data_IF_346199937579
#
_entry.id   IF_346199937579
#
_cell.length_a   1.000
_cell.length_b   1.000
_cell.length_c   1.000
_cell.angle_alpha   90.00
_cell.angle_beta   90.00
_cell.angle_gamma   90.00
#
_symmetry.space_group_name_H-M   'P 1'
#
loop_
_entity.id
_entity.type
_entity.pdbx_description
1 polymer ?
#
# COMPACT_ATOMS: atom_id res chain seq x y z
N UNK A 1 -26.20 75.18 47.13
CA UNK A 1 -25.61 74.41 47.60
C UNK A 1 -26.73 73.23 47.19
N UNK A 2 -26.99 72.36 46.32
CA UNK A 2 -28.18 71.65 46.11
C UNK A 2 -27.94 69.83 46.18
N UNK A 3 -28.66 69.43 46.31
CA UNK A 3 -29.06 68.08 47.34
C UNK A 3 -28.60 67.16 46.26
N UNK A 4 -27.51 66.09 46.54
CA UNK A 4 -27.17 65.01 45.78
C UNK A 4 -28.24 64.03 45.76
N UNK A 5 -29.08 63.79 44.23
CA UNK A 5 -29.91 62.60 44.21
C UNK A 5 -28.48 61.02 44.02
N UNK A 6 -28.98 60.35 44.29
CA UNK A 6 -28.12 58.96 44.30
C UNK A 6 -28.84 58.40 43.16
N UNK A 7 -28.30 57.90 41.72
CA UNK A 7 -28.96 57.32 40.90
C UNK A 7 -28.31 55.66 41.00
N UNK A 8 -29.14 54.70 41.03
CA UNK A 8 -28.26 53.10 41.12
C UNK A 8 -28.50 53.31 39.78
N UNK A 9 -26.96 52.66 39.15
CA UNK A 9 -27.14 52.00 37.46
C UNK A 9 -27.64 50.29 37.33
N UNK A 10 -28.44 50.25 36.44
CA UNK A 10 -29.29 49.10 36.29
C UNK A 10 -28.39 48.17 35.46
N UNK A 11 -27.61 47.06 35.96
CA UNK A 11 -26.51 46.17 35.38
C UNK A 11 -28.02 45.53 34.44
N UNK A 12 -27.69 45.78 33.25
CA UNK A 12 -28.23 44.57 31.72
C UNK A 12 -27.34 43.48 31.72
N UNK A 13 -27.84 42.41 32.51
CA UNK A 13 -27.10 41.09 32.26
C UNK A 13 -27.24 40.62 30.93
N UNK A 14 -26.84 40.62 29.99
CA UNK A 14 -26.39 40.17 28.57
C UNK A 14 -26.19 38.82 29.16
N UNK A 15 -27.52 37.83 28.46
CA UNK A 15 -27.62 36.40 28.32
C UNK A 15 -26.95 35.90 27.49
N UNK A 16 -25.17 35.79 27.09
CA UNK A 16 -24.93 35.34 26.26
C UNK A 16 -25.49 33.74 26.32
N UNK A 17 -26.36 33.61 24.95
CA UNK A 17 -27.16 32.05 24.58
C UNK A 17 -25.39 31.40 23.90
N UNK A 18 -24.50 30.36 24.74
CA UNK A 18 -23.93 29.84 23.88
C UNK A 18 -24.46 28.79 23.04
N UNK A 19 -24.82 29.06 22.20
CA UNK A 19 -25.41 27.88 21.43
C UNK A 19 -24.38 26.78 20.74
N UNK A 20 -23.73 26.10 21.71
CA UNK A 20 -22.99 25.24 21.16
C UNK A 20 -23.35 24.62 19.88
N UNK A 21 -22.95 24.84 18.77
CA UNK A 21 -22.96 24.18 17.32
C UNK A 21 -21.88 23.01 17.89
N UNK A 22 -22.88 21.81 18.52
CA UNK A 22 -22.85 20.39 18.18
C UNK A 22 -22.73 19.95 16.74
N UNK A 23 -21.20 19.97 16.03
CA UNK A 23 -21.30 19.46 14.88
C UNK A 23 -22.47 18.28 14.86
N UNK A 24 -23.29 17.93 14.15
CA UNK A 24 -24.00 16.59 14.20
C UNK A 24 -23.49 15.72 13.46
N UNK A 25 -22.56 14.73 14.50
CA UNK A 25 -22.15 13.07 13.76
C UNK A 25 -22.75 12.95 12.84
N UNK A 26 -22.56 12.99 11.67
CA UNK A 26 -23.85 11.97 10.60
C UNK A 26 -24.07 10.92 10.77
N UNK A 27 -24.82 10.49 10.92
CA UNK A 27 -25.27 9.24 11.09
C UNK A 27 -25.35 8.34 10.19
N UNK A 28 -24.59 6.98 10.26
CA UNK A 28 -23.93 6.23 9.35
C UNK A 28 -25.10 6.10 8.07
N UNK A 29 -24.36 6.07 6.69
CA UNK A 29 -25.33 5.57 5.81
C UNK A 29 -24.79 4.33 4.89
N UNK A 30 -23.82 3.87 5.24
CA UNK A 30 -23.32 2.80 4.68
C UNK A 30 -23.85 1.55 5.18
N UNK A 31 -24.84 0.93 4.51
CA UNK A 31 -24.86 -0.44 4.88
C UNK A 31 -23.79 -1.55 4.74
N UNK A 32 -23.66 -2.03 6.04
CA UNK A 32 -22.56 -2.85 6.64
C UNK A 32 -23.42 -4.46 6.66
N UNK A 33 -23.09 -5.18 6.16
CA UNK A 33 -23.40 -6.51 6.20
C UNK A 33 -21.78 -7.54 6.70
N UNK A 34 -22.29 -8.54 7.35
CA UNK A 34 -21.43 -9.63 7.73
C UNK A 34 -20.39 -10.20 6.69
N UNK A 35 -19.32 -9.72 6.77
CA UNK A 35 -18.53 -10.57 5.69
C UNK A 35 -17.07 -11.51 5.77
N UNK A 36 -16.34 -12.29 4.93
CA UNK A 36 -14.65 -12.77 5.24
C UNK A 36 -13.90 -12.00 4.52
N UNK A 37 -12.82 -11.85 5.21
CA UNK A 37 -12.05 -11.03 4.26
C UNK A 37 -10.89 -12.50 4.03
N UNK A 38 -10.00 -12.53 3.11
CA UNK A 38 -8.98 -13.58 2.66
C UNK A 38 -7.81 -13.36 3.60
N UNK A 39 -7.59 -13.95 4.04
CA UNK A 39 -6.07 -14.34 4.79
C UNK A 39 -6.40 -13.66 6.63
N UNK A 40 -8.02 -13.40 6.74
CA UNK A 40 -8.12 -13.09 8.06
C UNK A 40 -9.41 -14.42 8.68
N UNK A 41 -9.08 -14.50 10.07
CA UNK A 41 -9.87 -15.28 10.95
C UNK A 41 -11.15 -15.46 11.10
N UNK A 42 -10.95 -14.17 11.68
CA UNK A 42 -12.48 -13.42 12.01
C UNK A 42 -13.04 -12.92 10.60
N UNK A 43 -14.53 -12.31 11.63
CA UNK A 43 -15.41 -12.19 11.06
C UNK A 43 -15.24 -10.22 10.42
N UNK A 44 -15.80 -9.69 8.95
CA UNK A 44 -15.85 -8.17 8.77
C UNK A 44 -16.63 -7.98 8.82
N UNK A 45 -17.14 -6.53 8.22
CA UNK A 45 -18.25 -5.90 8.08
C UNK A 45 -18.20 -4.91 6.64
N UNK A 46 -18.70 -5.66 5.58
CA UNK A 46 -18.72 -5.22 4.28
C UNK A 46 -19.86 -4.32 3.73
N UNK A 47 -19.39 -3.37 2.86
CA UNK A 47 -20.22 -2.55 2.12
C UNK A 47 -19.88 -1.89 1.09
N UNK A 48 -20.64 -1.41 0.34
CA UNK A 48 -20.27 -0.06 -0.80
C UNK A 48 -20.72 1.23 -0.68
N UNK A 49 -19.70 2.01 -0.77
CA UNK A 49 -20.16 3.66 -1.14
C UNK A 49 -20.00 4.49 -2.28
N UNK A 50 -20.87 5.03 -3.07
CA UNK A 50 -21.06 5.43 -3.90
C UNK A 50 -20.70 6.67 -4.08
N UNK A 51 -19.70 6.84 -5.07
CA UNK A 51 -18.91 8.67 -5.14
C UNK A 51 -19.19 8.89 -7.01
N UNK A 52 -19.29 10.24 -6.84
CA UNK A 52 -18.98 10.40 -8.55
C UNK A 52 -17.64 10.38 -9.09
N UNK A 53 -17.48 9.78 -10.13
CA UNK A 53 -15.81 9.46 -10.97
C UNK A 53 -15.18 10.93 -11.04
N UNK A 54 -16.09 11.94 -11.58
CA UNK A 54 -16.18 13.60 -11.46
C UNK A 54 -17.19 13.92 -10.37
N UNK A 55 -16.40 14.41 -9.06
CA UNK A 55 -16.48 14.80 -7.99
C UNK A 55 -17.07 16.52 -8.20
N UNK A 56 -16.07 16.41 -9.02
CA UNK A 56 -16.53 18.84 -9.42
C UNK A 56 -17.97 19.08 -10.21
N UNK A 57 -18.05 18.13 -11.39
CA UNK A 57 -19.05 17.64 -12.36
C UNK A 57 -20.43 17.91 -11.49
N UNK A 58 -20.75 16.47 -10.47
CA UNK A 58 -21.06 16.17 -9.37
C UNK A 58 -22.43 15.46 -10.62
N UNK A 59 -22.33 15.13 -11.38
CA UNK A 59 -22.74 13.88 -12.29
C UNK A 59 -22.26 13.10 -12.99
N UNK A 60 -23.39 12.11 -13.71
CA UNK A 60 -22.20 11.30 -14.57
C UNK A 60 -22.01 9.78 -13.89
N UNK A 61 -20.65 9.20 -14.63
CA UNK A 61 -20.69 8.08 -13.85
C UNK A 61 -20.25 8.10 -12.69
N UNK A 62 -20.75 7.24 -12.01
CA UNK A 62 -20.92 7.03 -9.83
C UNK A 62 -19.48 5.33 -9.89
N UNK A 63 -19.43 5.83 -9.01
CA UNK A 63 -18.00 4.25 -9.15
C UNK A 63 -18.32 4.22 -7.39
N UNK A 64 -18.53 2.66 -7.07
CA UNK A 64 -18.84 1.77 -6.39
C UNK A 64 -17.31 1.53 -5.76
N UNK A 65 -17.14 2.29 -3.89
CA UNK A 65 -16.06 1.83 -3.46
C UNK A 65 -16.35 0.97 -2.10
N UNK A 66 -15.50 0.12 -2.37
CA UNK A 66 -15.65 -1.40 -1.69
C UNK A 66 -14.97 -0.77 -0.22
N UNK A 67 -15.86 -1.11 0.77
CA UNK A 67 -15.19 -0.63 2.15
C UNK A 67 -15.40 -2.44 3.16
N UNK A 68 -14.03 -2.19 4.37
CA UNK A 68 -14.39 -3.50 5.39
C UNK A 68 -14.38 -2.63 6.14
N UNK A 69 -14.71 -2.94 7.18
CA UNK A 69 -14.90 -2.66 8.65
C UNK A 69 -14.48 -4.17 9.42
N UNK A 70 -13.46 -4.19 9.98
CA UNK A 70 -12.87 -5.32 10.91
C UNK A 70 -13.21 -4.37 12.35
N UNK A 71 -14.42 -4.84 13.06
CA UNK A 71 -14.84 -4.25 14.13
C UNK A 71 -13.76 -4.33 15.34
N UNK A 72 -13.58 -3.65 16.33
CA UNK A 72 -12.98 -4.19 17.48
C UNK A 72 -13.11 -4.53 18.44
N UNK A 73 -12.19 -5.54 19.57
CA UNK A 73 -12.67 -6.74 20.19
C UNK A 73 -13.54 -5.89 20.93
N UNK A 74 -13.19 -4.97 22.22
CA UNK A 74 -13.61 -3.93 22.98
C UNK A 74 -15.59 -4.03 22.64
N UNK A 75 -16.04 -4.75 23.29
CA UNK A 75 -17.47 -4.25 23.23
C UNK A 75 -17.86 -2.88 23.09
N UNK A 76 -17.34 -1.53 23.90
CA UNK A 76 -17.04 -0.13 23.23
C UNK A 76 -16.07 0.13 22.46
N UNK A 77 -15.67 0.40 21.65
CA UNK A 77 -14.38 1.05 20.69
C UNK A 77 -14.46 2.53 21.23
N UNK A 78 -13.34 2.12 20.22
CA UNK A 78 -12.95 4.23 20.42
C UNK A 78 -13.85 5.04 19.77
N UNK A 79 -14.14 5.73 19.80
CA UNK A 79 -14.82 6.85 18.69
C UNK A 79 -13.94 6.51 17.12
N UNK A 80 -12.49 6.84 17.48
CA UNK A 80 -11.70 7.19 15.94
C UNK A 80 -11.72 5.62 15.69
N UNK A 81 -11.59 5.15 14.19
CA UNK A 81 -11.05 4.15 13.94
C UNK A 81 -9.57 4.26 13.10
N UNK A 82 -8.92 3.23 12.80
CA UNK A 82 -7.36 2.91 12.69
C UNK A 82 -7.97 2.86 10.39
N UNK A 83 -7.59 4.07 9.95
CA UNK A 83 -7.45 3.77 8.79
C UNK A 83 -6.32 2.86 7.85
N UNK A 84 -6.55 1.90 7.51
CA UNK A 84 -5.53 1.26 6.97
C UNK A 84 -4.81 1.56 5.55
N UNK A 85 -4.71 2.34 5.04
CA UNK A 85 -3.44 3.10 3.81
C UNK A 85 -2.85 2.39 3.55
N UNK A 86 -3.01 1.06 2.36
CA UNK A 86 -1.94 0.27 1.72
C UNK A 86 -1.46 0.97 0.61
N UNK A 87 0.09 0.90 0.33
CA UNK A 87 0.83 1.19 -0.85
C UNK A 87 0.39 0.54 -2.06
N UNK A 88 1.50 0.05 -3.10
CA UNK A 88 2.14 0.24 -4.28
C UNK A 88 2.32 1.53 -5.16
N UNK A 89 1.34 2.32 -5.41
CA UNK A 89 -0.46 2.55 -5.80
C UNK A 89 -0.69 0.98 -6.07
N UNK A 90 -1.45 1.53 -6.26
CA UNK A 90 -2.79 -0.07 -6.94
C UNK A 90 -3.04 -1.30 -6.02
N UNK A 91 -2.79 -1.43 -4.63
CA UNK A 91 -2.94 -2.04 -4.30
C UNK A 91 -4.89 -2.08 -3.29
N UNK A 92 -5.02 -2.99 -3.07
CA UNK A 92 -6.51 -3.01 -2.77
C UNK A 92 -6.76 -3.15 -1.11
N UNK A 93 -6.84 -2.60 -0.16
CA UNK A 93 -6.89 -2.57 1.09
C UNK A 93 -7.72 -3.32 1.51
N UNK A 94 -8.53 -3.95 1.10
CA UNK A 94 -9.86 -4.82 1.55
C UNK A 94 -9.32 -6.34 1.37
N UNK A 95 -8.14 -6.33 0.33
CA UNK A 95 -7.21 -7.76 0.33
C UNK A 95 -5.94 -7.76 1.12
N UNK A 96 -5.26 -6.65 1.13
CA UNK A 96 -4.09 -6.65 1.72
C UNK A 96 -3.70 -6.22 3.12
N UNK A 97 -4.94 -5.06 3.82
CA UNK A 97 -5.28 -4.83 4.96
C UNK A 97 -5.34 -5.67 5.42
N UNK A 98 -6.07 -7.45 5.98
CA UNK A 98 -6.09 -8.22 6.46
C UNK A 98 -5.10 -8.67 7.07
N UNK A 99 -4.14 -8.84 6.17
CA UNK A 99 -2.54 -9.11 6.83
C UNK A 99 -1.85 -8.46 7.81
N UNK A 100 -2.13 -7.22 7.68
CA UNK A 100 -1.71 -6.56 8.74
C UNK A 100 -2.32 -6.71 10.23
N UNK A 101 -3.86 -6.88 10.08
CA UNK A 101 -4.82 -7.22 11.30
C UNK A 101 -3.91 -7.97 12.31
N UNK A 102 -3.29 -8.68 11.77
CA UNK A 102 -2.29 -9.79 13.13
C UNK A 102 -0.80 -8.42 13.71
N UNK A 103 -0.19 -7.57 13.11
CA UNK A 103 0.43 -7.00 13.41
C UNK A 103 -0.56 -5.74 14.22
N UNK A 104 -1.81 -5.39 13.87
CA UNK A 104 -2.23 -4.42 14.45
C UNK A 104 -3.09 -4.69 15.57
N UNK A 105 -2.95 -5.66 16.44
CA UNK A 105 -3.99 -6.48 17.02
C UNK A 105 -3.93 -6.10 18.36
N UNK A 106 -3.24 -4.97 18.86
CA UNK A 106 -3.63 -3.94 19.94
C UNK A 106 -4.35 -3.43 19.65
N UNK A 107 -4.07 -2.54 18.54
CA UNK A 107 -5.31 -1.66 17.87
C UNK A 107 -6.58 -1.67 17.56
N UNK A 108 -6.78 -2.86 17.34
CA UNK A 108 -7.80 -3.73 16.82
C UNK A 108 -8.46 -4.41 18.11
N UNK A 109 -7.84 -4.32 19.44
CA UNK A 109 -8.28 -4.54 20.63
C UNK A 109 -9.58 -2.78 21.14
N UNK A 110 -8.99 -1.63 20.56
CA UNK A 110 -9.82 -1.12 21.12
C UNK A 110 -10.66 -0.02 19.81
N UNK A 111 -9.85 -0.21 18.77
CA UNK A 111 -10.85 0.64 17.13
C UNK A 111 -11.04 -0.40 16.35
N UNK A 112 -12.03 -0.08 15.56
CA UNK A 112 -12.13 -0.54 13.92
C UNK A 112 -11.07 -0.38 13.20
N UNK A 113 -10.54 -1.26 12.85
CA UNK A 113 -9.78 -0.95 11.38
C UNK A 113 -10.66 -1.06 9.86
N UNK A 114 -10.88 0.05 9.45
CA UNK A 114 -11.59 0.40 8.28
C UNK A 114 -10.46 0.26 6.75
N UNK A 115 -11.01 -0.57 6.37
CA UNK A 115 -10.61 -0.83 4.95
C UNK A 115 -11.23 0.22 3.84
N UNK A 116 -10.18 0.99 2.74
CA UNK A 116 -11.20 1.28 1.74
C UNK A 116 -10.17 1.03 0.74
N UNK A 117 -11.16 0.36 -0.09
CA UNK A 117 -10.23 0.31 -1.69
C UNK A 117 -10.12 1.45 -2.49
N UNK A 118 -9.34 2.21 -2.77
CA UNK A 118 -9.03 3.76 -3.51
C UNK A 118 -10.02 3.47 -4.98
N UNK A 119 -10.53 4.18 -5.34
CA UNK A 119 -10.72 4.42 -6.99
C UNK A 119 -9.69 3.73 -7.90
N UNK A 120 -9.63 2.95 -8.79
CA UNK A 120 -8.62 2.57 -9.58
C UNK A 120 -8.49 1.24 -8.90
N UNK A 121 -8.75 0.53 -7.75
CA UNK A 121 -8.01 -0.66 -7.05
C UNK A 121 -9.15 -1.42 -6.74
N UNK A 122 -8.58 -3.23 -6.61
CA UNK A 122 -10.01 -3.88 -5.85
C UNK A 122 -11.04 -3.78 -6.47
N UNK A 123 -12.08 -4.23 -5.73
CA UNK A 123 -13.28 -4.09 -6.34
C UNK A 123 -13.52 -2.57 -6.52
N UNK A 124 -12.73 -1.69 -6.40
CA UNK A 124 -13.07 0.07 -6.65
C UNK A 124 -13.23 0.30 -7.94
N UNK A 125 -13.58 -0.09 -9.26
CA UNK A 125 -13.08 0.03 -10.30
C UNK A 125 -11.54 0.47 -10.58
N UNK A 126 -11.22 -1.24 -10.83
CA UNK A 126 -9.99 -1.57 -10.65
C UNK A 126 -8.85 -1.23 -11.96
N UNK A 127 -8.42 -0.23 -12.25
CA UNK A 127 -7.78 -0.04 -13.30
C UNK A 127 -6.91 -1.36 -13.52
N UNK A 128 -7.45 -2.29 -13.99
CA UNK A 128 -6.94 -3.26 -14.89
C UNK A 128 -6.05 -3.24 -16.27
N UNK A 129 -5.07 -3.69 -16.17
CA UNK A 129 -4.14 -3.86 -17.20
C UNK A 129 -3.02 -5.22 -17.19
N UNK A 130 -3.53 -5.78 -16.34
CA UNK A 130 -2.93 -7.29 -16.29
C UNK A 130 -3.51 -8.07 -17.94
N UNK A 131 -2.52 -8.25 -18.52
CA UNK A 131 -2.82 -9.21 -19.72
C UNK A 131 -3.50 -9.94 -19.72
N UNK A 132 -4.18 -10.51 -20.61
CA UNK A 132 -5.25 -11.89 -20.77
C UNK A 132 -4.66 -13.02 -20.60
N UNK A 133 -3.44 -12.99 -21.07
CA UNK A 133 -2.56 -14.40 -21.07
C UNK A 133 -1.68 -14.86 -20.27
N UNK A 134 -1.92 -13.67 -18.92
CA UNK A 134 -1.08 -13.40 -17.66
C UNK A 134 -0.94 -14.99 -16.76
N UNK A 135 -0.15 -15.65 -16.68
CA UNK A 135 0.00 -16.92 -16.17
C UNK A 135 0.36 -16.58 -14.61
N UNK A 136 -0.45 -16.42 -13.41
CA UNK A 136 0.30 -16.42 -11.71
C UNK A 136 1.71 -17.48 -11.46
N UNK A 137 1.53 -18.37 -12.30
CA UNK A 137 2.68 -19.18 -12.18
C UNK A 137 4.04 -18.74 -12.67
N UNK A 138 3.73 -17.62 -13.53
CA UNK A 138 5.02 -16.91 -14.15
C UNK A 138 6.06 -16.39 -13.98
N UNK A 139 7.22 -16.38 -13.54
CA UNK A 139 7.96 -15.78 -12.44
C UNK A 139 8.51 -14.67 -13.55
N UNK A 140 8.15 -13.36 -13.08
CA UNK A 140 8.33 -12.18 -13.89
C UNK A 140 9.12 -11.26 -13.30
N UNK A 141 10.18 -10.92 -13.93
CA UNK A 141 11.59 -10.35 -13.48
C UNK A 141 10.95 -8.48 -13.29
N UNK A 142 10.44 -8.00 -14.04
CA UNK A 142 9.97 -7.22 -14.48
C UNK A 142 8.56 -6.71 -14.08
N UNK A 143 7.83 -5.97 -13.19
CA UNK A 143 6.66 -5.34 -12.65
C UNK A 143 5.73 -4.72 -13.54
N UNK A 144 6.54 -3.69 -14.23
CA UNK A 144 6.28 -2.89 -15.54
C UNK A 144 6.02 -3.24 -16.81
N UNK A 145 4.96 -3.09 -17.43
CA UNK A 145 4.30 -3.26 -18.58
C UNK A 145 5.15 -2.88 -19.56
N UNK A 146 5.61 -3.18 -20.50
CA UNK A 146 6.09 -2.42 -22.13
C UNK A 146 5.36 -1.77 -22.30
N UNK A 147 5.48 -0.51 -23.13
CA UNK A 147 4.98 0.77 -23.33
C UNK A 147 3.98 0.64 -23.99
N UNK A 148 3.97 -0.59 -25.47
CA UNK A 148 2.90 -1.14 -26.27
C UNK A 148 1.84 -1.61 -25.51
N UNK A 149 2.12 -2.65 -24.51
CA UNK A 149 0.58 -3.03 -23.52
C UNK A 149 0.22 -1.96 -23.05
N UNK A 150 1.08 -1.00 -22.22
CA UNK A 150 0.29 -0.40 -21.60
C UNK A 150 -0.34 1.00 -22.08
N UNK A 151 -0.21 1.26 -23.46
CA UNK A 151 -0.78 2.23 -24.16
C UNK A 151 -2.18 1.65 -24.52
N UNK A 152 -1.94 0.33 -24.81
CA UNK A 152 -2.66 -1.08 -25.19
C UNK A 152 -4.18 -0.90 -24.60
N UNK A 153 -3.66 -1.03 -23.26
CA UNK A 153 -4.32 -0.97 -21.76
C UNK A 153 -5.15 0.49 -21.75
N UNK A 154 -4.37 1.32 -22.19
CA UNK A 154 -4.75 2.79 -21.61
C UNK A 154 -6.45 2.97 -22.68
N UNK A 155 -6.42 2.83 -23.81
CA UNK A 155 -7.13 2.26 -24.88
C UNK A 155 -8.46 1.66 -23.82
N UNK A 156 -8.29 0.28 -23.82
CA UNK A 156 -9.37 -0.36 -22.72
C UNK A 156 -10.32 0.22 -21.59
N UNK A 157 -8.99 0.63 -20.94
CA UNK A 157 -9.66 1.59 -19.45
C UNK A 157 -10.91 2.51 -19.81
N UNK A 158 -11.97 1.74 -19.29
CA UNK A 158 -12.86 2.59 -19.30
C UNK A 158 -13.19 3.56 -17.71
N UNK A 159 -12.45 5.19 -18.17
CA UNK A 159 -12.31 5.67 -17.03
C UNK A 159 -11.45 7.07 -17.43
N UNK A 160 -12.08 7.95 -16.87
CA UNK A 160 -11.34 9.59 -16.69
C UNK A 160 -10.13 9.29 -16.06
N UNK A 161 -8.76 9.37 -16.70
CA UNK A 161 -7.47 8.67 -16.17
C UNK A 161 -7.18 9.99 -14.99
N UNK A 162 -7.77 11.32 -15.49
CA UNK A 162 -7.33 12.64 -15.09
C UNK A 162 -8.11 12.53 -13.61
N UNK A 163 -9.05 12.02 -12.97
CA UNK A 163 -9.54 11.84 -11.66
C UNK A 163 -9.07 10.38 -10.73
N UNK A 164 -8.40 9.63 -11.43
CA UNK A 164 -7.68 8.55 -10.27
C UNK A 164 -6.33 8.83 -9.50
N UNK A 165 -6.58 10.20 -9.17
CA UNK A 165 -5.27 11.29 -8.48
C UNK A 165 -5.13 11.00 -7.05
N UNK A 166 -3.92 10.96 -6.11
CA UNK A 166 -4.23 10.93 -4.69
C UNK A 166 -5.03 11.98 -3.99
N UNK A 167 -4.80 13.62 -4.72
CA UNK A 167 -6.18 14.09 -4.11
C UNK A 167 -7.61 13.65 -4.11
N UNK A 168 -8.23 13.48 -5.20
CA UNK A 168 -9.29 12.78 -5.32
C UNK A 168 -9.83 11.43 -4.54
N UNK A 169 -8.87 10.73 -4.29
CA UNK A 169 -8.75 9.28 -3.34
C UNK A 169 -9.10 9.88 -1.94
N UNK A 170 -8.38 10.70 -1.83
CA UNK A 170 -8.37 11.93 0.03
C UNK A 170 -9.65 12.24 -0.13
N UNK A 171 -10.63 12.76 -1.16
CA UNK A 171 -12.14 13.06 -0.99
C UNK A 171 -13.06 12.17 -0.69
N UNK A 172 -12.58 10.78 -1.44
CA UNK A 172 -13.34 9.52 -1.13
C UNK A 172 -13.01 9.30 -0.23
N UNK A 173 -12.13 9.12 0.75
CA UNK A 173 -11.95 8.51 1.79
C UNK A 173 -12.56 9.11 3.33
N UNK A 174 -12.46 10.67 2.84
CA UNK A 174 -13.32 11.87 3.71
C UNK A 174 -14.73 11.60 3.61
N UNK A 175 -15.28 11.18 2.38
CA UNK A 175 -16.68 10.92 2.48
C UNK A 175 -17.05 9.57 3.18
N UNK A 176 -16.05 8.44 2.66
CA UNK A 176 -16.52 7.48 3.28
C UNK A 176 -16.34 7.26 5.19
N UNK A 177 -15.42 7.74 5.56
CA UNK A 177 -15.31 8.25 7.08
C UNK A 177 -16.50 8.79 7.23
N UNK A 178 -17.01 9.77 6.72
CA UNK A 178 -18.44 10.59 7.24
C UNK A 178 -19.71 9.33 6.61
N UNK A 179 -19.80 8.80 5.81
CA UNK A 179 -20.56 7.90 5.83
C UNK A 179 -20.95 6.82 6.65
N UNK A 180 -19.85 6.18 7.10
CA UNK A 180 -19.66 5.71 8.40
C UNK A 180 -19.79 6.34 9.63
N UNK A 181 -19.91 6.97 9.90
CA UNK A 181 -20.45 8.05 11.18
C UNK A 181 -19.31 8.27 11.49
N UNK A 182 -17.98 8.24 11.38
CA UNK A 182 -17.00 8.55 12.15
C UNK A 182 -16.54 10.49 12.09
N UNK A 183 -16.36 10.73 12.87
CA UNK A 183 -16.10 12.20 13.46
C UNK A 183 -14.41 12.60 12.91
N UNK A 184 -13.66 11.69 13.60
CA UNK A 184 -12.02 11.60 12.93
C UNK A 184 -11.38 10.42 12.93
N UNK A 185 -10.89 10.38 12.60
CA UNK A 185 -10.02 9.43 12.40
C UNK A 185 -8.05 9.10 12.86
N UNK A 186 -7.94 7.65 12.64
CA UNK A 186 -6.22 7.91 12.64
C UNK A 186 -6.05 7.16 11.86
N UNK A 187 -4.65 7.60 11.22
CA UNK A 187 -4.36 6.95 9.67
C UNK A 187 -2.89 5.96 10.07
N UNK A 188 -2.60 5.07 9.38
CA UNK A 188 -1.43 4.28 8.71
C UNK A 188 -1.59 4.19 7.48
N UNK A 189 -0.58 4.89 7.12
CA UNK A 189 0.57 4.38 6.01
C UNK A 189 1.28 3.99 5.35
N UNK A 190 1.35 2.86 4.61
CA UNK A 190 2.36 2.07 4.43
C UNK A 190 2.86 2.37 2.94
N UNK A 191 3.84 2.56 2.73
CA UNK A 191 4.36 2.71 1.06
C UNK A 191 3.23 3.90 0.79
N UNK A 192 3.28 3.77 -0.57
CA UNK A 192 2.21 4.80 -1.16
C UNK A 192 1.34 4.98 -0.43
N UNK A 193 0.85 4.15 0.71
CA UNK A 193 -0.14 4.78 1.30
C UNK A 193 0.34 5.39 2.67
N UNK A 194 1.96 6.28 2.57
CA UNK A 194 2.32 7.42 3.56
C UNK A 194 1.60 8.64 2.85
N UNK A 195 1.84 9.21 1.29
CA UNK A 195 1.56 9.58 0.80
C UNK A 195 0.12 10.33 0.36
N UNK A 196 -0.94 9.09 0.80
CA UNK A 196 -2.06 9.54 1.02
C UNK A 196 -2.63 9.80 2.12
N UNK A 197 -1.77 9.18 3.12
CA UNK A 197 -1.84 10.07 4.17
C UNK A 197 -1.26 11.20 4.35
N UNK A 198 -0.44 11.61 3.78
CA UNK A 198 0.20 12.95 4.08
C UNK A 198 -0.99 14.11 3.09
N UNK A 199 -1.49 13.01 2.20
CA UNK A 199 -1.88 14.46 1.77
C UNK A 199 -3.79 14.72 2.16
N UNK A 200 -3.74 13.58 3.02
CA UNK A 200 -5.47 13.48 4.15
C UNK A 200 -4.99 14.36 4.71
N UNK A 201 -4.03 14.14 5.81
CA UNK A 201 -3.73 15.66 6.75
C UNK A 201 -3.38 16.48 6.72
N UNK A 202 -2.53 16.81 4.94
CA UNK A 202 -2.63 18.24 4.44
C UNK A 202 -4.07 18.79 4.17
N UNK A 203 -5.41 18.44 3.97
CA UNK A 203 -6.39 18.55 3.14
C UNK A 203 -7.47 18.78 4.39
N UNK A 204 -7.32 18.09 5.16
CA UNK A 204 -8.53 17.38 6.66
C UNK A 204 -7.96 17.78 7.78
N UNK A 205 -6.88 18.72 8.26
CA UNK A 205 -5.82 18.53 9.38
C UNK A 205 -7.01 18.23 10.37
N UNK A 206 -8.16 18.56 10.49
CA UNK A 206 -8.92 19.15 12.23
C UNK A 206 -9.60 17.70 11.92
N UNK A 207 -9.67 16.40 10.69
CA UNK A 207 -10.43 15.20 11.03
C UNK A 207 -9.40 13.98 11.62
N UNK A 208 -8.35 14.69 11.36
CA UNK A 208 -6.74 13.57 11.78
C UNK A 208 -6.84 14.06 13.18
N UNK A 209 -6.96 12.46 14.00
CA UNK A 209 -6.64 12.34 15.86
C UNK A 209 -4.75 12.29 15.47
N UNK A 210 -4.50 11.11 14.82
CA UNK A 210 -2.87 10.52 14.98
C UNK A 210 -2.44 9.90 13.36
N UNK A 211 -1.33 9.91 13.05
CA UNK A 211 -0.36 9.46 11.55
C UNK A 211 0.20 8.12 12.38
N UNK A 212 0.15 7.39 11.57
CA UNK A 212 1.64 6.57 11.75
C UNK A 212 1.89 6.89 9.98
N UNK A 213 3.22 6.94 9.64
CA UNK A 213 3.69 6.53 7.78
C UNK A 213 5.30 5.63 8.34
N UNK A 214 4.86 4.32 7.66
CA UNK A 214 5.63 3.47 7.28
C UNK A 214 6.21 3.34 5.84
N UNK A 215 7.98 3.33 6.03
CA UNK A 215 8.07 3.01 4.24
C UNK A 215 7.86 4.17 3.84
N UNK A 216 8.37 5.90 4.06
CA UNK A 216 7.64 7.00 3.90
C UNK A 216 7.94 7.29 1.85
N UNK A 217 6.76 7.63 1.70
CA UNK A 217 7.15 8.52 0.06
C UNK A 217 6.56 9.78 0.26
N UNK A 218 7.43 10.87 0.32
CA UNK A 218 6.98 12.00 0.39
C UNK A 218 6.16 12.71 -0.51
N UNK A 219 5.75 13.97 -0.85
CA UNK A 219 4.77 14.48 -1.93
C UNK A 219 5.96 14.74 -2.58
N UNK A 220 7.24 15.11 -2.24
CA UNK A 220 8.15 15.87 -3.55
C UNK A 220 8.57 14.81 -4.29
N UNK A 221 9.04 13.35 -3.64
CA UNK A 221 9.30 12.54 -4.11
C UNK A 221 8.47 12.02 -5.75
N UNK A 222 9.80 11.71 -6.53
CA UNK A 222 8.94 11.24 -8.22
C UNK A 222 9.62 10.21 -8.13
N UNK A 223 8.33 9.22 -8.11
CA UNK A 223 8.58 7.59 -8.16
C UNK A 223 8.73 7.33 -9.37
N UNK A 224 9.32 6.28 -9.91
CA UNK A 224 9.78 5.46 -9.41
C UNK A 224 11.39 5.53 -9.13
N UNK A 225 12.01 7.02 -9.57
CA UNK A 225 12.90 7.52 -10.12
C UNK A 225 14.52 7.29 -9.18
N UNK A 226 14.11 7.09 -7.68
CA UNK A 226 14.98 6.72 -6.81
C UNK A 226 15.17 5.44 -6.27
N UNK A 227 14.32 4.35 -6.89
CA UNK A 227 14.69 3.39 -6.75
C UNK A 227 15.44 2.22 -7.03
N UNK A 228 16.51 2.75 -7.86
CA UNK A 228 17.72 1.99 -8.45
C UNK A 228 18.76 2.42 -7.64
N UNK A 229 18.74 3.59 -7.16
CA UNK A 229 20.10 4.03 -6.44
C UNK A 229 19.24 3.42 -5.01
N UNK A 230 18.69 3.47 -4.14
CA UNK A 230 18.26 2.79 -3.12
C UNK A 230 18.16 1.20 -2.70
N UNK A 231 17.74 1.09 -4.07
CA UNK A 231 18.24 -0.70 -4.56
C UNK A 231 19.59 -0.71 -4.05
N UNK A 232 20.40 -0.38 -4.78
CA UNK A 232 22.11 -0.06 -5.03
C UNK A 232 22.54 -0.15 -3.62
N UNK A 233 22.08 0.72 -3.10
CA UNK A 233 22.67 1.40 -1.41
C UNK A 233 22.23 -0.08 -0.75
N UNK A 234 20.84 -0.54 -0.79
CA UNK A 234 20.49 -1.65 0.12
C UNK A 234 21.37 -2.96 -0.34
N UNK A 235 22.02 -3.42 -1.25
CA UNK A 235 22.62 -4.41 -1.49
C UNK A 235 24.22 -3.98 -0.95
N UNK A 236 24.61 -2.44 -1.55
CA UNK A 236 26.31 -2.38 -0.85
C UNK A 236 26.35 -2.51 0.44
N UNK A 237 24.96 -2.22 1.48
CA UNK A 237 25.16 -2.10 3.05
C UNK A 237 24.75 -3.73 3.22
N UNK A 238 24.14 -4.92 2.27
CA UNK A 238 24.31 -6.31 2.47
C UNK A 238 25.60 -6.80 2.13
N UNK A 239 26.02 -6.51 1.55
CA UNK A 239 27.79 -6.86 0.97
C UNK A 239 28.36 -6.28 2.06
N UNK A 240 28.66 -5.10 2.41
CA UNK A 240 29.16 -4.66 3.24
C UNK A 240 29.58 -5.29 5.26
N UNK A 241 27.39 -5.93 5.33
CA UNK A 241 27.74 -6.53 6.63
C UNK A 241 27.77 -7.58 6.34
N UNK A 242 28.20 -8.57 5.33
CA UNK A 242 28.41 -10.25 5.21
C UNK A 242 29.96 -10.22 5.12
N UNK A 243 30.86 -9.19 4.42
CA UNK A 243 32.47 -9.18 4.82
C UNK A 243 32.65 -8.34 6.03
N UNK A 244 31.79 -7.32 7.06
CA UNK A 244 32.05 -7.29 7.89
C UNK A 244 31.62 -8.70 9.50
N UNK A 245 30.85 -9.92 9.38
CA UNK A 245 30.43 -10.83 9.85
C UNK A 245 31.42 -11.95 9.26
N UNK A 246 32.19 -12.20 10.83
CA UNK A 246 33.40 -13.66 10.53
C UNK A 246 32.78 -14.71 9.93
N UNK A 247 31.78 -15.33 9.71
CA UNK A 247 30.86 -16.38 9.07
C UNK A 247 30.46 -16.18 8.29
N UNK A 248 29.85 -15.34 7.45
CA UNK A 248 29.02 -14.87 6.54
C UNK A 248 30.56 -14.67 5.67
N UNK A 249 31.96 -13.88 5.91
CA UNK A 249 32.79 -13.68 5.17
C UNK A 249 33.72 -14.58 5.30
N UNK A 250 33.75 -15.88 5.95
CA UNK A 250 33.87 -17.38 6.19
C UNK A 250 33.39 -18.29 5.08
N UNK A 251 32.41 -18.14 5.17
CA UNK A 251 31.29 -18.86 4.02
C UNK A 251 31.38 -18.35 2.45
N UNK A 252 31.01 -16.84 2.12
CA UNK A 252 30.88 -16.75 1.49
C UNK A 252 32.18 -15.26 0.86
N UNK A 253 33.73 -16.00 0.92
CA UNK A 253 34.20 -14.86 0.41
C UNK A 253 34.76 -14.02 -0.52
N UNK A 254 34.99 -12.37 -0.25
CA UNK A 254 35.03 -11.94 -1.33
C UNK A 254 33.16 -11.74 -2.28
N UNK A 255 32.53 -11.68 -1.46
CA UNK A 255 31.03 -11.77 -2.24
C UNK A 255 30.70 -10.80 -3.23
N UNK A 256 30.50 -9.38 -3.14
CA UNK A 256 30.35 -8.71 -3.93
C UNK A 256 31.73 -8.99 -5.01
N UNK A 257 32.72 -8.89 -5.18
CA UNK A 257 34.11 -9.23 -6.66
C UNK A 257 33.08 -10.48 -7.26
N UNK A 258 32.46 -11.31 -6.37
CA UNK A 258 31.64 -12.68 -7.17
C UNK A 258 30.46 -12.18 -8.19
N UNK A 259 29.77 -11.13 -7.09
CA UNK A 259 28.12 -10.84 -7.53
C UNK A 259 29.05 -9.59 -8.95
N UNK A 260 30.01 -9.16 -9.19
CA UNK A 260 30.34 -8.39 -10.71
C UNK A 260 30.85 -9.09 -11.49
N UNK A 261 31.26 -9.99 -11.41
CA UNK A 261 31.73 -11.19 -12.22
C UNK A 261 30.82 -12.19 -12.69
N UNK A 262 29.59 -12.37 -11.52
CA UNK A 262 28.53 -12.78 -12.27
C UNK A 262 27.37 -11.81 -13.31
N UNK A 263 27.60 -10.92 -12.57
CA UNK A 263 26.93 -9.63 -13.70
C UNK A 263 27.60 -9.15 -14.81
N UNK A 264 28.69 -9.32 -15.08
CA UNK A 264 29.93 -9.16 -16.41
C UNK A 264 29.26 -10.55 -17.13
N UNK A 265 29.59 -11.58 -16.31
CA UNK A 265 28.77 -12.41 -17.37
C UNK A 265 27.52 -13.01 -18.01
N UNK A 266 26.61 -12.42 -17.20
CA UNK A 266 25.13 -12.68 -17.32
C UNK A 266 24.87 -11.33 -18.69
N UNK A 267 25.71 -10.30 -18.59
CA UNK A 267 26.33 -9.28 -19.86
C UNK A 267 26.21 -9.69 -21.28
N UNK A 268 27.51 -10.55 -20.80
CA UNK A 268 27.89 -11.55 -21.99
C UNK A 268 27.15 -12.20 -22.57
N UNK A 269 26.53 -13.41 -21.82
CA UNK A 269 26.10 -14.55 -22.08
C UNK A 269 24.65 -14.69 -21.48
N UNK A 270 23.32 -14.74 -21.36
CA UNK A 270 22.53 -15.45 -20.66
C UNK A 270 22.18 -16.55 -20.09
N UNK A 271 22.26 -16.64 -18.90
CA UNK A 271 22.33 -18.16 -18.54
C UNK A 271 20.91 -18.59 -18.85
N UNK A 272 21.05 -20.38 -19.10
CA UNK A 272 19.77 -20.38 -19.18
C UNK A 272 19.68 -21.70 -17.29
N UNK A 273 18.25 -21.71 -16.97
CA UNK A 273 17.97 -21.96 -15.81
C UNK A 273 16.80 -22.94 -15.73
N UNK A 274 17.29 -24.25 -15.33
CA UNK A 274 16.45 -25.52 -15.16
C UNK A 274 16.69 -25.87 -13.71
N UNK A 275 14.71 -26.19 -13.27
CA UNK A 275 14.56 -26.18 -12.14
C UNK A 275 13.43 -27.05 -12.47
N UNK A 276 12.47 -27.47 -10.87
CA UNK A 276 11.26 -27.82 -10.67
C UNK A 276 10.70 -26.52 -10.51
N UNK A 277 9.48 -26.38 -10.72
CA UNK A 277 8.79 -24.64 -10.44
C UNK A 277 9.03 -24.71 -9.07
N UNK A 278 9.31 -24.08 -8.05
CA UNK A 278 8.98 -24.21 -6.97
C UNK A 278 7.40 -24.86 -5.88
N UNK A 279 6.13 -24.14 -6.71
CA UNK A 279 4.81 -24.76 -6.12
C UNK A 279 4.62 -25.90 -6.79
N UNK A 280 4.27 -26.03 -7.74
CA UNK A 280 3.73 -27.01 -8.81
C UNK A 280 4.46 -28.04 -9.27
N UNK A 281 6.01 -27.74 -8.94
CA UNK A 281 6.81 -28.97 -9.50
C UNK A 281 7.23 -29.35 -10.57
N UNK A 282 6.37 -28.39 -11.59
CA UNK A 282 6.48 -28.85 -13.02
C UNK A 282 8.00 -28.15 -13.62
N UNK A 283 8.29 -29.15 -14.68
CA UNK A 283 9.47 -28.30 -15.47
C UNK A 283 9.56 -26.85 -15.74
N UNK A 284 10.51 -26.39 -15.00
CA UNK A 284 10.76 -24.92 -15.59
C UNK A 284 12.05 -24.31 -15.96
N UNK A 285 12.13 -23.65 -17.15
CA UNK A 285 13.21 -23.60 -18.03
C UNK A 285 12.96 -21.58 -17.91
N UNK A 286 14.32 -21.23 -17.68
CA UNK A 286 14.31 -19.44 -17.94
C UNK A 286 14.92 -19.37 -18.40
N UNK A 287 15.06 -18.42 -19.08
CA UNK A 287 16.62 -17.78 -19.55
C UNK A 287 16.58 -16.22 -18.45
N UNK A 288 18.00 -16.65 -17.87
CA UNK A 288 18.13 -15.75 -16.51
C UNK A 288 19.41 -14.12 -17.30
N UNK A 289 18.80 -13.12 -17.86
CA UNK A 289 19.91 -11.70 -18.03
C UNK A 289 20.35 -11.47 -17.27
N UNK A 290 21.29 -10.20 -17.41
CA UNK A 290 21.77 -8.92 -16.36
C UNK A 290 20.74 -8.77 -15.84
N UNK A 291 19.93 -7.91 -16.34
CA UNK A 291 18.62 -6.99 -15.82
C UNK A 291 17.44 -7.96 -15.58
N UNK A 292 17.33 -9.35 -15.60
CA UNK A 292 16.45 -10.07 -15.02
C UNK A 292 17.28 -10.56 -13.03
N UNK A 293 17.78 -10.77 -13.20
CA UNK A 293 19.02 -10.67 -11.79
C UNK A 293 18.89 -9.40 -11.06
N UNK A 294 19.21 -8.43 -11.39
CA UNK A 294 19.10 -7.42 -11.12
C UNK A 294 17.97 -6.69 -10.60
N UNK A 295 16.71 -7.01 -10.99
CA UNK A 295 15.21 -6.67 -10.90
C UNK A 295 15.18 -7.93 -9.76
N UNK A 296 15.33 -8.73 -10.22
CA UNK A 296 15.28 -9.66 -8.80
C UNK A 296 15.80 -9.76 -7.52
N UNK A 297 17.14 -9.16 -7.64
CA UNK A 297 17.91 -8.97 -6.45
C UNK A 297 17.04 -7.58 -5.96
N UNK A 298 16.56 -6.93 -6.79
CA UNK A 298 15.87 -5.71 -5.68
C UNK A 298 14.38 -5.85 -5.04
N UNK A 299 13.62 -7.20 -5.64
CA UNK A 299 12.76 -7.31 -5.14
C UNK A 299 12.91 -8.40 -3.71
N UNK A 300 14.32 -9.07 -3.83
CA UNK A 300 14.36 -9.73 -2.55
C UNK A 300 14.80 -8.95 -1.78
N UNK A 301 15.71 -7.64 -1.51
CA UNK A 301 15.92 -7.04 -0.93
C UNK A 301 14.77 -5.74 -0.18
N UNK A 302 13.64 -6.31 -0.80
CA UNK A 302 12.36 -5.77 0.02
C UNK A 302 12.08 -6.41 1.64
N UNK A 303 12.26 -7.26 1.30
CA UNK A 303 11.96 -8.30 2.89
C UNK A 303 13.04 -8.98 3.53
N UNK A 304 13.38 -8.67 4.69
CA UNK A 304 14.41 -9.25 5.60
C UNK A 304 14.73 -10.51 5.87
N UNK A 305 13.64 -11.56 5.77
CA UNK A 305 13.77 -12.76 5.11
C UNK A 305 14.07 -13.45 4.15
N UNK A 306 13.88 -12.61 2.90
CA UNK A 306 14.48 -12.97 1.60
C UNK A 306 16.17 -12.10 1.25
N UNK A 307 16.19 -11.10 1.94
CA UNK A 307 17.23 -10.18 1.80
C UNK A 307 18.40 -10.98 2.72
N UNK A 308 18.00 -11.98 3.64
CA UNK A 308 18.80 -12.74 4.81
C UNK A 308 19.51 -13.97 3.66
N UNK A 309 19.00 -14.49 2.64
CA UNK A 309 19.45 -15.78 2.47
C UNK A 309 20.34 -15.21 0.85
N UNK A 310 20.54 -13.66 0.50
CA UNK A 310 21.69 -12.81 -0.65
C UNK A 310 22.74 -14.05 -0.75
N UNK A 311 23.28 -13.41 0.63
CA UNK A 311 24.52 -14.19 -0.02
C UNK A 311 24.88 -15.44 -0.39
N UNK A 312 24.15 -16.46 0.35
CA UNK A 312 23.82 -17.89 -0.26
C UNK A 312 23.67 -17.97 -1.35
N UNK A 313 22.33 -16.83 -2.08
CA UNK A 313 21.82 -16.80 -3.43
C UNK A 313 23.06 -16.24 -4.79
N UNK A 314 23.71 -15.20 -4.13
CA UNK A 314 24.28 -14.70 -5.19
C UNK A 314 25.63 -15.69 -5.36
N UNK A 315 26.61 -16.55 -4.28
CA UNK A 315 27.29 -17.54 -4.34
C UNK A 315 26.65 -18.39 -5.66
N UNK A 316 25.64 -19.22 -4.68
CA UNK A 316 25.20 -20.31 -5.95
C UNK A 316 25.17 -20.01 -6.99
N UNK A 317 24.55 -18.47 -7.61
CA UNK A 317 24.26 -17.88 -9.10
C UNK A 317 25.90 -17.55 -9.45
N UNK A 318 26.86 -17.46 -8.78
CA UNK A 318 28.10 -17.17 -9.41
C UNK A 318 28.59 -18.21 -9.97
N UNK A 319 28.47 -19.59 -9.58
CA UNK A 319 28.42 -21.16 -9.63
C UNK A 319 27.56 -21.64 -10.97
N UNK A 320 26.95 -20.43 -11.42
CA UNK A 320 25.73 -21.22 -12.50
C UNK A 320 24.40 -21.71 -11.84
N UNK A 321 24.30 -21.74 -10.61
CA UNK A 321 22.89 -22.08 -9.67
C UNK A 321 22.34 -21.40 -9.64
N UNK A 322 21.13 -20.94 -10.24
CA UNK A 322 19.82 -20.04 -10.25
C UNK A 322 18.74 -20.67 -9.60
N UNK A 323 18.72 -21.53 -9.42
CA UNK A 323 17.53 -22.52 -8.33
C UNK A 323 16.74 -22.00 -7.66
N UNK A 324 18.10 -21.31 -6.42
CA UNK A 324 18.04 -20.20 -4.90
C UNK A 324 17.03 -18.92 -5.19
N UNK A 325 18.07 -18.54 -6.31
CA UNK A 325 17.57 -17.27 -6.93
C UNK A 325 16.01 -17.33 -7.16
N UNK A 326 15.35 -18.28 -8.10
CA UNK A 326 14.44 -18.27 -8.79
C UNK A 326 13.52 -18.40 -7.68
N UNK A 327 13.45 -19.44 -7.21
CA UNK A 327 12.94 -20.30 -5.62
C UNK A 327 12.56 -19.05 -4.68
N UNK A 328 13.56 -18.16 -4.13
CA UNK A 328 13.02 -16.66 -3.75
C UNK A 328 11.99 -15.87 -3.98
N UNK A 329 12.06 -15.72 -5.64
CA UNK A 329 11.35 -14.81 -6.33
C UNK A 329 9.73 -15.62 -6.70
N UNK A 330 9.80 -16.51 -6.80
CA UNK A 330 8.05 -17.31 -6.62
C UNK A 330 7.63 -17.00 -5.47
N UNK A 331 8.42 -17.34 -4.58
CA UNK A 331 7.54 -16.81 -2.98
C UNK A 331 7.08 -15.71 -2.77
N UNK A 332 7.46 -14.64 -3.62
CA UNK A 332 7.13 -12.66 -3.42
C UNK A 332 5.90 -12.97 -4.59
N UNK A 333 5.99 -13.76 -5.60
CA UNK A 333 4.73 -13.94 -6.87
C UNK A 333 3.21 -14.18 -6.52
N UNK A 334 3.36 -15.60 -5.40
CA UNK A 334 2.45 -15.82 -4.94
C UNK A 334 1.45 -14.57 -4.21
N UNK A 335 1.70 -13.66 -3.65
CA UNK A 335 1.30 -13.13 -2.22
C UNK A 335 0.32 -11.86 -3.73
N UNK A 336 0.41 -11.92 -5.02
CA UNK A 336 0.40 -10.40 -6.05
C UNK A 336 -1.00 -10.64 -6.70
N UNK A 337 -1.43 -11.47 -7.10
CA UNK A 337 -2.26 -11.88 -7.75
C UNK A 337 -3.49 -11.09 -7.36
N UNK A 338 -4.39 -10.50 -8.01
CA UNK A 338 -5.33 -9.98 -7.80
C UNK A 338 -5.12 -8.44 -6.75
N UNK A 339 -4.16 -8.54 -6.11
CA UNK A 339 -4.12 -7.27 -5.16
C UNK A 339 -3.66 -5.88 -5.38
N UNK A 340 -3.20 -5.91 -6.51
CA UNK A 340 -2.56 -4.71 -7.22
C UNK A 340 -3.34 -4.37 -8.78
N UNK A 341 -3.60 -3.22 -8.84
CA UNK A 341 -4.27 -2.54 -10.04
C UNK A 341 -2.92 -2.33 -10.41
N UNK A 342 -2.30 -2.78 -11.65
CA UNK A 342 -1.42 -2.39 -12.83
C UNK A 342 -1.84 -1.21 -13.08
N UNK A 343 -2.72 -0.81 -13.97
CA UNK A 343 -2.99 0.30 -14.40
C UNK A 343 -2.37 1.84 -13.46
N UNK A 344 -2.37 1.69 -12.14
CA UNK A 344 -1.92 2.96 -11.16
C UNK A 344 -0.64 2.96 -10.86
N UNK A 345 0.20 1.46 -11.19
CA UNK A 345 1.87 1.82 -11.43
C UNK A 345 2.51 2.45 -12.28
#
# INVERSE_FOLDING_TARGET
MPPFSRQLPLVLSIALAAGACRERVPKPSIELTSCRLEGFPGSARCGVHEVYEDRKAGQGRRLSLDVAVIPAHARKARAEPLFVLVGGPGQAATRAGPALAAALAEVSRERDLVLVDQRGTGGSHALDCTPADYDPDEIRFDDLLPEDEMAACRERLEADLRLYTTPVAVEDLDEVRAALGYEKLSLWGGSYGTRLALEYLRRKPDRVRSVVLDGVVPTTMRLPLSFGRDGQRALDLLLTACEADEACRASYPALGARLDRLLERLEAEPAQARLAHPRSGRPLELTVRRQDFVLGLQKLLYAPALSSLLPATIDRAAEGDFAPFIAQLSALSSNRSGRVAVGLL
#
